data_IF_583901376356
#
_entry.id   IF_583901376356
#
_cell.length_a   1.000
_cell.length_b   1.000
_cell.length_c   1.000
_cell.angle_alpha   90.00
_cell.angle_beta   90.00
_cell.angle_gamma   90.00
#
_symmetry.space_group_name_H-M   'P 1'
#
loop_
_entity.id
_entity.type
_entity.pdbx_description
1 polymer ?
#
# COMPACT_ATOMS: atom_id res chain seq x y z
N UNK A 1 -13.32 -0.52 -18.44
CA UNK A 1 -12.40 -0.20 -19.50
C UNK A 1 -13.08 1.32 -19.83
N UNK A 2 -13.81 2.25 -20.38
CA UNK A 2 -14.65 3.20 -20.58
C UNK A 2 -14.40 4.34 -19.88
N UNK A 3 -14.85 3.87 -17.90
CA UNK A 3 -14.16 4.68 -17.36
C UNK A 3 -13.00 5.26 -17.05
N UNK A 4 -12.14 4.24 -17.02
CA UNK A 4 -10.51 4.57 -16.58
C UNK A 4 -10.09 5.36 -17.73
N UNK A 5 -10.70 5.74 -19.45
CA UNK A 5 -10.20 5.89 -20.55
C UNK A 5 -10.61 7.51 -20.39
N UNK A 6 -11.95 7.57 -20.09
CA UNK A 6 -12.74 9.02 -19.95
C UNK A 6 -11.95 9.82 -19.16
N UNK A 7 -11.83 9.18 -17.46
CA UNK A 7 -11.14 10.03 -16.54
C UNK A 7 -9.77 9.99 -16.72
N UNK A 8 -9.10 9.73 -17.28
CA UNK A 8 -7.58 10.19 -17.50
C UNK A 8 -6.94 10.42 -18.78
N UNK A 9 -8.36 10.79 -20.27
CA UNK A 9 -8.20 12.01 -20.82
C UNK A 9 -7.34 12.94 -20.74
N UNK A 10 -7.59 13.77 -19.82
CA UNK A 10 -7.30 15.01 -20.02
C UNK A 10 -5.71 15.06 -19.52
N UNK A 11 -5.48 14.01 -18.58
CA UNK A 11 -4.10 13.63 -17.66
C UNK A 11 -3.06 12.83 -19.25
N UNK A 12 -3.15 12.19 -20.14
CA UNK A 12 -2.79 11.23 -21.40
C UNK A 12 -2.51 12.44 -22.61
N UNK A 13 -3.39 13.71 -22.32
CA UNK A 13 -3.06 14.53 -23.25
C UNK A 13 -1.66 15.79 -22.86
N UNK A 14 -1.52 15.44 -21.96
CA UNK A 14 -0.74 16.60 -21.18
C UNK A 14 0.41 15.69 -20.63
N UNK A 15 0.39 14.86 -20.42
CA UNK A 15 1.68 14.01 -19.48
C UNK A 15 2.09 12.84 -20.39
N UNK A 16 3.57 12.64 -21.21
CA UNK A 16 3.67 11.43 -21.95
C UNK A 16 3.90 10.53 -21.32
N UNK A 17 4.30 10.24 -20.10
CA UNK A 17 4.34 8.70 -19.35
C UNK A 17 2.79 8.39 -19.51
N UNK A 18 2.02 8.97 -18.59
CA UNK A 18 0.23 8.31 -18.72
C UNK A 18 0.00 8.04 -20.28
N UNK A 19 0.25 8.85 -21.11
CA UNK A 19 0.05 8.68 -22.25
C UNK A 19 0.39 7.37 -22.93
N UNK A 20 1.87 7.12 -22.44
CA UNK A 20 2.42 5.89 -22.77
C UNK A 20 1.71 4.36 -21.97
N UNK A 21 1.29 4.67 -20.60
CA UNK A 21 0.66 3.67 -19.81
C UNK A 21 -0.96 3.66 -20.28
N UNK A 22 -1.57 4.21 -21.00
CA UNK A 22 -2.65 4.07 -22.11
C UNK A 22 -2.55 3.80 -23.17
N UNK A 23 -1.47 3.87 -23.97
CA UNK A 23 -1.38 2.84 -24.89
C UNK A 23 -0.79 1.28 -24.65
N UNK A 24 -0.24 1.41 -23.89
CA UNK A 24 -0.12 0.17 -23.54
C UNK A 24 -1.26 -0.68 -23.15
N UNK A 25 -2.61 -0.03 -22.48
CA UNK A 25 -3.38 -0.74 -22.11
C UNK A 25 -4.54 -0.91 -23.06
N UNK A 26 -4.45 0.07 -23.91
CA UNK A 26 -5.60 0.21 -25.44
C UNK A 26 -5.00 -1.18 -26.13
N UNK A 27 -3.42 -1.50 -26.37
CA UNK A 27 -3.27 -2.48 -26.99
C UNK A 27 -3.61 -3.78 -26.60
N UNK A 28 -3.13 -4.13 -25.36
CA UNK A 28 -3.83 -5.52 -24.46
C UNK A 28 -4.91 -5.53 -24.79
N UNK A 29 -5.97 -4.54 -24.34
CA UNK A 29 -7.33 -5.17 -24.62
C UNK A 29 -7.73 -5.35 -25.88
N UNK A 30 -7.23 -4.83 -27.03
CA UNK A 30 -7.30 -4.65 -28.35
C UNK A 30 -6.42 -5.91 -29.34
N UNK A 31 -5.89 -6.34 -28.13
CA UNK A 31 -4.71 -7.43 -29.09
C UNK A 31 -5.26 -8.96 -28.97
N UNK A 32 -4.38 -10.34 -29.15
CA UNK A 32 -5.49 -11.67 -29.37
C UNK A 32 -5.44 -12.32 -28.24
N UNK A 33 -5.43 -11.78 -26.78
CA UNK A 33 -5.73 -12.35 -25.49
C UNK A 33 -6.00 -11.43 -24.35
N UNK A 34 -7.34 -10.43 -24.81
CA UNK A 34 -7.55 -9.60 -24.10
C UNK A 34 -7.56 -10.14 -22.77
N UNK A 35 -8.17 -11.45 -22.43
CA UNK A 35 -8.56 -12.60 -21.13
C UNK A 35 -7.25 -12.35 -20.33
N UNK A 36 -6.08 -12.24 -20.88
CA UNK A 36 -4.86 -11.92 -19.91
C UNK A 36 -5.36 -10.71 -18.90
N UNK A 37 -5.81 -9.41 -19.26
CA UNK A 37 -6.39 -8.51 -18.70
C UNK A 37 -7.26 -8.59 -17.38
N UNK A 38 -7.65 -9.73 -17.24
CA UNK A 38 -9.14 -10.72 -16.16
C UNK A 38 -8.32 -10.98 -15.15
N UNK A 39 -6.87 -11.27 -14.66
CA UNK A 39 -6.47 -12.10 -14.47
C UNK A 39 -5.63 -11.26 -13.55
N UNK A 40 -5.40 -10.41 -12.38
CA UNK A 40 -4.39 -9.80 -12.03
C UNK A 40 -4.12 -10.22 -10.41
N UNK A 41 -3.16 -10.93 -10.48
CA UNK A 41 -2.75 -10.07 -8.65
C UNK A 41 -2.41 -8.62 -8.49
N UNK A 42 -3.14 -8.94 -7.10
CA UNK A 42 -2.31 -6.92 -6.70
C UNK A 42 -2.36 -7.12 -5.29
N UNK A 43 -0.83 -6.12 -4.67
CA UNK A 43 -0.46 -6.27 -3.76
C UNK A 43 -0.53 -4.59 -3.26
N UNK A 44 -1.71 -4.30 -2.75
CA UNK A 44 -1.84 -2.63 -2.73
C UNK A 44 -1.61 -2.35 -1.08
N UNK A 45 -1.61 -0.74 -1.15
CA UNK A 45 -1.05 -0.52 0.08
C UNK A 45 -2.31 0.94 -0.12
N UNK A 46 -2.75 1.33 0.99
CA UNK A 46 -3.69 2.44 1.18
C UNK A 46 -2.97 2.92 2.49
N UNK A 47 -2.77 4.57 2.09
CA UNK A 47 -1.66 5.29 2.98
C UNK A 47 -2.64 6.21 3.94
N UNK A 48 -2.53 6.47 4.94
CA UNK A 48 -3.72 7.65 5.72
C UNK A 48 -2.76 8.19 6.17
N UNK A 49 -3.32 9.77 6.98
CA UNK A 49 -3.31 10.53 7.28
C UNK A 49 -4.28 10.66 8.47
N UNK A 50 -4.11 11.22 10.03
CA UNK A 50 -5.53 11.74 10.82
C UNK A 50 -5.22 13.43 10.66
N UNK A 51 -6.15 13.71 10.16
CA UNK A 51 -6.64 15.01 10.41
C UNK A 51 -6.54 15.99 12.06
N UNK A 52 -5.60 16.81 11.97
CA UNK A 52 -5.66 17.60 12.84
C UNK A 52 -7.32 18.00 13.41
N UNK A 53 -8.02 18.19 12.76
CA UNK A 53 -9.06 19.20 12.86
C UNK A 53 -10.20 18.25 13.41
N UNK A 54 -10.45 17.07 12.67
CA UNK A 54 -11.47 16.27 12.57
C UNK A 54 -11.00 15.50 13.32
N UNK A 55 -10.11 14.55 13.80
CA UNK A 55 -9.47 13.56 14.74
C UNK A 55 -9.81 12.54 13.83
N UNK A 56 -10.08 12.35 11.94
CA UNK A 56 -10.12 11.64 11.19
C UNK A 56 -9.33 11.05 10.24
N UNK A 57 -9.99 9.53 10.12
CA UNK A 57 -8.61 8.73 9.39
C UNK A 57 -9.15 9.31 8.06
N UNK A 58 -8.06 10.14 7.18
CA UNK A 58 -7.93 9.87 5.80
C UNK A 58 -6.84 9.26 4.73
N UNK A 59 -7.53 8.98 3.90
CA UNK A 59 -6.70 7.97 3.04
C UNK A 59 -6.06 9.48 1.58
N UNK A 60 -4.33 9.18 1.82
CA UNK A 60 -3.98 10.44 1.18
C UNK A 60 -3.35 9.21 -0.17
N UNK A 61 -3.71 8.43 -0.07
CA UNK A 61 -2.78 7.54 -1.66
C UNK A 61 -3.15 6.15 -1.48
N UNK A 62 -3.40 5.68 -2.72
CA UNK A 62 -3.89 4.05 -2.85
C UNK A 62 -1.91 4.19 -4.14
N UNK A 63 -1.54 3.20 -3.31
CA UNK A 63 -0.67 2.40 -3.76
C UNK A 63 -0.91 1.16 -4.77
N UNK A 64 -0.89 1.22 -5.91
CA UNK A 64 -1.28 0.08 -6.53
C UNK A 64 0.02 -0.87 -7.65
N UNK A 65 1.31 -0.20 -7.22
CA UNK A 65 2.85 -0.26 -7.95
C UNK A 65 3.47 -0.38 -6.99
N UNK A 66 4.18 -1.20 -6.64
CA UNK A 66 5.67 -1.85 -6.44
C UNK A 66 5.14 -1.16 -5.04
N UNK A 67 4.32 -1.75 -3.96
CA UNK A 67 3.95 -1.16 -2.87
C UNK A 67 4.86 -1.37 -1.90
N UNK A 68 5.85 -0.94 -1.77
CA UNK A 68 6.64 -0.90 -0.72
C UNK A 68 7.00 -1.25 0.61
N UNK A 69 8.09 -1.61 1.52
CA UNK A 69 7.64 -1.42 2.80
C UNK A 69 6.73 -2.87 3.30
N UNK A 70 6.25 -3.67 2.52
CA UNK A 70 5.87 -5.06 2.91
C UNK A 70 6.54 -5.62 3.87
N UNK A 71 7.85 -5.81 3.17
CA UNK A 71 8.55 -6.86 4.04
C UNK A 71 9.30 -6.35 5.37
N UNK A 72 9.44 -5.35 5.51
CA UNK A 72 10.33 -4.59 6.45
C UNK A 72 9.32 -3.84 7.22
N UNK A 73 8.02 -3.96 7.14
CA UNK A 73 7.09 -3.38 8.01
C UNK A 73 6.72 -4.22 9.49
N UNK A 74 7.08 -5.76 9.02
CA UNK A 74 6.95 -6.97 10.19
C UNK A 74 8.04 -7.00 10.44
N UNK A 75 9.13 -6.67 9.99
CA UNK A 75 10.46 -7.03 11.01
C UNK A 75 10.41 -5.33 11.80
N UNK A 76 10.22 -3.69 11.64
CA UNK A 76 9.92 -2.94 12.16
C UNK A 76 8.53 -3.38 13.72
N UNK A 77 7.74 -3.85 13.51
CA UNK A 77 6.88 -4.27 14.28
C UNK A 77 7.69 -5.41 15.36
N UNK A 78 8.34 -6.19 14.94
CA UNK A 78 8.66 -7.14 16.04
C UNK A 78 10.20 -6.41 16.93
N UNK A 79 10.93 -5.62 15.70
CA UNK A 79 12.23 -4.77 17.02
C UNK A 79 11.57 -3.46 17.53
N UNK A 80 10.52 -2.89 17.77
CA UNK A 80 9.54 -2.49 18.47
C UNK A 80 8.84 -3.11 19.70
N UNK A 81 8.62 -4.36 19.48
CA UNK A 81 7.60 -4.96 20.22
C UNK A 81 9.45 -5.57 21.28
N UNK A 82 10.71 -5.91 20.70
CA UNK A 82 11.46 -6.07 21.64
C UNK A 82 12.12 -4.73 21.95
N UNK A 83 12.14 -3.98 21.57
CA UNK A 83 12.86 -2.52 22.46
C UNK A 83 11.87 -2.10 23.56
N UNK A 84 10.77 -2.13 23.42
CA UNK A 84 9.58 -2.07 24.31
C UNK A 84 9.32 -2.86 25.54
N UNK A 85 9.25 -4.04 24.98
CA UNK A 85 10.11 -5.15 26.51
C UNK A 85 10.91 -5.07 26.90
N UNK A 86 12.21 -4.89 26.30
CA UNK A 86 13.60 -4.47 27.19
C UNK A 86 13.57 -3.44 27.62
N UNK A 87 12.57 -2.52 27.60
CA UNK A 87 13.04 -1.10 28.48
C UNK A 87 11.81 -1.48 29.17
N UNK A 88 10.77 -1.87 29.32
CA UNK A 88 9.37 -1.96 29.94
C UNK A 88 9.71 -1.39 31.31
N UNK A 89 10.23 -1.73 31.81
CA UNK A 89 10.78 -1.16 33.13
C UNK A 89 10.88 0.63 33.34
N UNK A 90 11.58 1.10 32.45
CA UNK A 90 11.83 2.69 31.99
C UNK A 90 10.53 3.17 31.41
N UNK A 91 10.40 2.54 30.39
CA UNK A 91 8.97 3.40 30.22
C UNK A 91 7.59 3.02 30.49
N UNK A 92 7.81 1.93 31.62
CA UNK A 92 6.22 1.91 32.68
C UNK A 92 6.02 2.80 33.79
N UNK A 93 6.87 3.89 33.59
CA UNK A 93 6.93 5.06 34.17
C UNK A 93 6.18 6.01 33.58
N UNK A 94 6.30 6.06 32.18
CA UNK A 94 5.32 6.65 31.68
C UNK A 94 3.82 6.26 31.26
N UNK A 95 3.58 5.21 31.50
CA UNK A 95 2.50 3.81 30.83
C UNK A 95 2.89 3.40 29.20
N UNK A 96 4.20 3.50 29.22
CA UNK A 96 4.18 2.74 27.78
C UNK A 96 5.24 1.76 27.79
N UNK A 97 5.10 0.74 28.38
CA UNK A 97 5.92 -0.50 28.81
C UNK A 97 5.32 -1.67 28.36
N UNK A 98 4.72 -1.31 27.52
CA UNK A 98 3.38 -2.22 27.27
C UNK A 98 3.51 -3.10 25.50
N UNK A 99 4.19 -3.75 25.62
CA UNK A 99 4.92 -4.41 24.08
C UNK A 99 3.51 -4.72 23.59
N UNK A 100 2.16 -5.20 23.85
CA UNK A 100 1.33 -5.24 22.93
C UNK A 100 0.59 -4.63 22.38
N UNK A 101 0.62 -3.48 22.96
CA UNK A 101 0.34 -2.25 22.15
C UNK A 101 0.86 -1.87 20.71
N UNK A 102 1.84 -2.30 20.89
CA UNK A 102 2.77 -2.33 19.29
C UNK A 102 1.98 -3.78 18.45
N UNK A 103 1.28 -3.15 17.07
CA UNK A 103 0.23 -4.53 16.42
C UNK A 103 1.72 -4.66 15.79
N UNK A 104 1.31 -6.63 15.65
CA UNK A 104 1.44 -7.32 15.18
C UNK A 104 1.05 -7.77 13.82
N UNK A 105 1.91 -8.00 12.79
CA UNK A 105 1.62 -8.04 11.40
C UNK A 105 2.61 -9.48 10.75
N UNK A 106 2.25 -9.98 9.76
CA UNK A 106 3.20 -10.65 8.81
C UNK A 106 3.01 -10.57 7.66
N UNK A 107 3.34 -9.17 7.38
CA UNK A 107 3.12 -8.92 5.59
C UNK A 107 4.00 -9.78 4.96
N UNK A 108 4.83 -10.22 4.99
CA UNK A 108 6.15 -11.26 4.47
C UNK A 108 5.66 -11.91 4.07
N UNK A 109 4.78 -12.87 5.75
CA UNK A 109 3.89 -14.28 4.73
C UNK A 109 2.73 -14.19 4.20
N UNK A 110 2.15 -13.12 4.08
CA UNK A 110 0.73 -12.38 3.67
C UNK A 110 1.00 -12.28 2.31
N UNK A 111 2.54 -11.72 1.67
CA UNK A 111 2.58 -11.32 0.40
C UNK A 111 3.16 -12.63 -0.18
N UNK A 112 3.70 -13.44 -0.04
CA UNK A 112 4.27 -14.94 0.28
C UNK A 112 3.28 -15.78 -0.57
N UNK A 113 2.26 -15.89 0.61
CA UNK A 113 1.01 -16.54 0.44
C UNK A 113 0.20 -16.26 -0.57
N UNK A 114 0.26 -14.79 -1.26
CA UNK A 114 -0.70 -14.70 -2.35
C UNK A 114 -0.02 -14.95 -4.19
N UNK A 115 1.29 -15.26 -3.83
CA UNK A 115 1.38 -15.92 -5.29
C UNK A 115 1.51 -17.02 -5.43
#
# INVERSE_FOLDING_TARGET
PETLKSVLSSASQQDEFTRQLMAIYDAVLSGPRPEVANRSLAINRSDYMLDGATQRLLQVELNTISSSFGAQSTLMSQMHRQVVGKFAHFLGEAGRGDASRVPHHDTIGDIVEAF
#
